data_IF_513619383560
#
_entry.id   IF_513619383560
#
_cell.length_a   1.000
_cell.length_b   1.000
_cell.length_c   1.000
_cell.angle_alpha   90.00
_cell.angle_beta   90.00
_cell.angle_gamma   90.00
#
_symmetry.space_group_name_H-M   'P 1'
#
loop_
_entity.id
_entity.type
_entity.pdbx_description
1 polymer ?
#
# COMPACT_ATOMS: atom_id res chain seq x y z
N UNK A 1 -7.30 0.00 2.09
CA UNK A 1 -6.41 1.29 2.01
C UNK A 1 -7.26 1.92 3.13
N UNK A 2 -6.20 3.20 4.30
CA UNK A 2 -6.88 4.16 5.09
C UNK A 2 -7.41 4.96 4.83
N UNK A 3 -6.43 5.75 3.32
CA UNK A 3 -7.39 7.11 2.95
C UNK A 3 -7.61 6.66 1.40
N UNK A 4 -8.80 7.20 1.31
CA UNK A 4 -10.06 6.46 0.85
C UNK A 4 -9.38 7.19 -1.00
N UNK A 5 -9.92 6.36 -2.19
CA UNK A 5 -9.37 7.03 -3.66
C UNK A 5 -10.14 8.48 -3.42
N UNK A 6 -11.61 8.93 -3.34
CA UNK A 6 -11.76 10.03 -3.07
C UNK A 6 -11.13 10.87 -1.59
N UNK A 7 -10.80 10.90 -1.61
CA UNK A 7 -9.81 11.64 -0.53
C UNK A 7 -8.40 12.34 -1.27
N UNK A 8 -8.26 11.15 -2.02
CA UNK A 8 -6.62 11.13 -3.17
C UNK A 8 -6.84 12.21 -3.89
N UNK A 9 -7.92 12.37 -4.30
CA UNK A 9 -8.54 13.09 -5.19
C UNK A 9 -8.50 14.64 -5.15
N UNK A 10 -9.53 14.97 -3.96
CA UNK A 10 -9.79 15.56 -3.63
C UNK A 10 -9.33 16.57 -2.54
N UNK A 11 -8.37 15.67 -1.90
CA UNK A 11 -7.44 16.77 -1.03
C UNK A 11 -6.24 16.48 -1.07
N UNK A 12 -5.74 15.15 -1.55
CA UNK A 12 -3.94 14.84 -2.16
C UNK A 12 -4.21 15.45 -3.26
N UNK A 13 -5.32 15.90 -4.38
CA UNK A 13 -5.34 16.54 -5.90
C UNK A 13 -4.31 15.17 -6.59
N UNK A 14 -4.56 14.03 -6.46
CA UNK A 14 -3.91 12.67 -7.26
C UNK A 14 -5.12 12.62 -8.08
N UNK A 15 -5.06 13.25 -9.78
CA UNK A 15 -5.35 12.70 -10.73
C UNK A 15 -5.14 12.08 -11.69
N UNK A 16 -4.69 10.44 -11.72
CA UNK A 16 -4.19 9.67 -12.69
C UNK A 16 -5.12 9.13 -14.08
N UNK A 17 -4.18 9.12 -14.56
CA UNK A 17 -5.10 8.16 -16.06
C UNK A 17 -5.20 6.73 -16.02
N UNK A 18 -4.32 5.68 -15.21
CA UNK A 18 -4.23 4.92 -14.81
C UNK A 18 -3.73 4.91 -13.55
N UNK A 19 -4.09 3.42 -12.88
CA UNK A 19 -3.21 2.59 -11.78
C UNK A 19 -2.50 1.40 -11.92
N UNK A 20 -1.18 1.52 -11.35
CA UNK A 20 -0.74 0.20 -10.97
C UNK A 20 -1.23 -0.29 -9.34
N UNK A 21 -1.74 -1.12 -9.31
CA UNK A 21 -1.86 -1.94 -7.88
C UNK A 21 -1.25 -3.13 -8.04
N UNK A 22 -0.47 -3.16 -6.63
CA UNK A 22 0.79 -4.20 -6.24
C UNK A 22 0.28 -4.59 -4.82
N UNK A 23 -0.61 -6.10 -4.80
CA UNK A 23 -1.09 -6.45 -4.03
C UNK A 23 -2.62 -6.42 -3.82
N UNK A 24 -2.92 -6.51 -5.31
CA UNK A 24 -4.28 -6.61 -5.59
C UNK A 24 -5.49 -7.61 -4.39
N UNK A 25 -5.05 -8.68 -3.92
CA UNK A 25 -5.61 -9.40 -2.91
C UNK A 25 -7.42 -9.60 -3.46
N UNK A 26 -8.08 -9.09 -2.95
CA UNK A 26 -9.34 -9.52 -3.76
C UNK A 26 -10.13 -8.11 -4.55
N UNK A 27 -8.96 -7.37 -4.67
CA UNK A 27 -9.76 -6.01 -5.52
C UNK A 27 -10.13 -4.75 -4.81
N UNK A 28 -10.68 -5.29 -3.55
CA UNK A 28 -11.30 -4.33 -2.46
C UNK A 28 -11.75 -2.84 -2.87
N UNK A 29 -10.85 -2.35 -3.56
CA UNK A 29 -10.50 -0.95 -4.30
C UNK A 29 -11.23 -0.66 -5.54
N UNK A 30 -11.58 -2.12 -6.51
CA UNK A 30 -12.34 -1.88 -7.56
C UNK A 30 -12.97 -0.64 -7.76
N UNK A 31 -14.41 -0.84 -6.79
CA UNK A 31 -15.24 0.16 -7.27
C UNK A 31 -14.38 1.46 -7.20
N UNK A 32 -14.27 1.82 -5.50
CA UNK A 32 -13.69 3.33 -5.46
C UNK A 32 -12.81 4.14 -6.25
N UNK A 33 -12.25 2.77 -7.33
CA UNK A 33 -11.18 3.30 -8.02
C UNK A 33 -11.81 3.78 -9.38
N UNK A 34 -13.11 2.87 -9.89
CA UNK A 34 -13.80 3.31 -11.07
C UNK A 34 -14.66 4.94 -10.71
N UNK A 35 -15.36 5.13 -9.64
CA UNK A 35 -16.20 5.86 -9.07
C UNK A 35 -14.84 7.18 -8.72
N UNK A 36 -13.91 7.12 -9.14
CA UNK A 36 -13.57 8.53 -8.37
C UNK A 36 -12.30 8.47 -9.98
N UNK A 37 -12.50 8.09 -10.79
CA UNK A 37 -11.79 8.20 -12.13
C UNK A 37 -10.64 8.16 -12.25
N UNK A 38 -10.05 6.67 -11.12
CA UNK A 38 -8.38 6.23 -11.10
C UNK A 38 -8.70 5.03 -11.84
N UNK A 39 -8.95 4.97 -13.56
CA UNK A 39 -8.98 3.71 -14.29
C UNK A 39 -8.20 4.06 -15.89
N UNK A 40 -8.07 3.03 -16.09
CA UNK A 40 -7.49 1.79 -16.16
C UNK A 40 -6.96 1.17 -15.00
N UNK A 41 -6.82 0.25 -14.54
CA UNK A 41 -5.97 -0.56 -13.23
C UNK A 41 -5.47 -1.86 -14.12
N UNK A 42 -4.10 -1.81 -13.52
CA UNK A 42 -3.56 -3.00 -13.60
C UNK A 42 -3.23 -3.32 -11.79
N UNK A 43 -3.62 -4.72 -11.91
CA UNK A 43 -3.53 -5.48 -10.28
C UNK A 43 -2.16 -6.46 -10.73
N UNK A 44 -1.49 -6.59 -9.66
CA UNK A 44 -0.36 -7.47 -9.41
C UNK A 44 -0.56 -8.01 -8.46
N UNK A 45 -0.83 -9.48 -8.28
CA UNK A 45 -1.07 -10.05 -7.42
C UNK A 45 0.18 -11.65 -7.52
N UNK A 46 0.38 -12.07 -6.81
CA UNK A 46 1.59 -13.31 -6.50
C UNK A 46 1.05 -14.37 -5.85
N UNK A 47 -0.48 -14.56 -4.97
CA UNK A 47 -0.84 -15.33 -4.41
C UNK A 47 -1.55 -16.32 -5.28
N UNK A 48 -1.27 -17.77 -5.71
CA UNK A 48 -2.16 -18.17 -6.71
C UNK A 48 -3.73 -18.54 -6.23
N UNK A 49 -3.46 -18.24 -4.83
CA UNK A 49 -4.76 -19.03 -4.19
C UNK A 49 -5.92 -17.78 -4.93
N UNK A 50 -5.51 -16.98 -5.24
CA UNK A 50 -6.40 -15.22 -5.33
C UNK A 50 -6.22 -15.17 -6.80
N UNK A 51 -5.22 -15.55 -7.92
CA UNK A 51 -5.24 -15.48 -9.35
C UNK A 51 -6.89 -15.90 -9.62
N UNK A 52 -7.29 -16.90 -9.46
CA UNK A 52 -8.51 -17.49 -10.02
C UNK A 52 -9.43 -16.35 -9.46
N UNK A 53 -9.41 -15.90 -8.64
CA UNK A 53 -11.01 -15.04 -8.08
C UNK A 53 -10.61 -14.04 -8.86
N UNK A 54 -9.68 -13.48 -9.33
CA UNK A 54 -9.05 -12.13 -9.49
C UNK A 54 -9.75 -12.38 -11.09
N UNK A 55 -9.10 -13.27 -12.50
CA UNK A 55 -9.36 -13.22 -13.30
C UNK A 55 -10.91 -13.42 -13.57
N UNK A 56 -12.12 -13.78 -12.42
CA UNK A 56 -13.16 -13.82 -12.23
C UNK A 56 -14.30 -12.78 -12.37
N UNK A 57 -13.33 -11.67 -11.88
CA UNK A 57 -13.94 -10.46 -11.17
C UNK A 57 -13.36 -9.29 -11.63
N UNK A 58 -12.06 -9.43 -12.78
CA UNK A 58 -11.35 -7.84 -13.30
C UNK A 58 -12.25 -7.29 -13.76
N UNK A 59 -12.91 -5.82 -13.91
CA UNK A 59 -12.99 -5.29 -14.99
C UNK A 59 -12.70 -5.34 -16.22
N UNK A 60 -13.62 -5.01 -17.43
CA UNK A 60 -13.50 -5.12 -18.88
C UNK A 60 -12.04 -3.90 -19.16
N UNK A 61 -11.94 -3.13 -18.30
CA UNK A 61 -11.01 -1.95 -18.44
C UNK A 61 -9.72 -2.57 -18.08
N UNK A 62 -9.58 -3.16 -16.62
CA UNK A 62 -8.27 -3.30 -16.35
C UNK A 62 -7.86 -4.73 -16.84
N UNK A 63 -6.60 -5.09 -16.22
CA UNK A 63 -5.79 -6.13 -16.35
C UNK A 63 -5.20 -7.28 -15.27
N UNK A 64 -4.82 -7.75 -14.93
CA UNK A 64 -4.39 -8.43 -14.18
C UNK A 64 -2.65 -9.75 -14.69
N UNK A 65 -1.77 -9.24 -13.73
CA UNK A 65 -0.27 -9.59 -13.79
C UNK A 65 -0.34 -10.51 -12.57
N UNK A 66 0.26 -11.95 -13.11
CA UNK A 66 0.22 -12.70 -12.39
C UNK A 66 2.01 -12.54 -11.61
N UNK A 67 2.40 -11.59 -10.96
CA UNK A 67 3.85 -11.53 -10.34
C UNK A 67 4.25 -11.18 -8.81
N UNK A 68 5.60 -11.99 -8.74
CA UNK A 68 5.82 -11.53 -7.27
C UNK A 68 7.02 -11.02 -7.36
N UNK A 69 6.71 -9.39 -6.85
CA UNK A 69 7.46 -7.92 -6.64
C UNK A 69 8.31 -8.24 -5.96
N UNK A 70 9.58 -7.46 -6.70
CA UNK A 70 10.98 -7.64 -5.50
C UNK A 70 11.82 -7.05 -6.50
N UNK A 71 13.12 -6.74 -5.99
CA UNK A 71 14.10 -5.93 -6.10
C UNK A 71 15.00 -6.74 -7.39
N UNK A 72 14.81 -7.80 -7.23
CA UNK A 72 15.35 -8.95 -7.90
C UNK A 72 14.70 -9.98 -8.98
N UNK A 73 15.19 -10.10 -10.32
CA UNK A 73 14.46 -11.29 -11.15
C UNK A 73 15.04 -12.53 -10.36
N UNK A 74 14.00 -13.45 -11.20
CA UNK A 74 14.35 -15.12 -10.87
C UNK A 74 15.17 -15.50 -9.32
N UNK A 75 14.71 -14.50 -8.03
CA UNK A 75 15.56 -15.10 -6.77
C UNK A 75 13.92 -15.88 -6.53
N UNK A 76 13.97 -17.02 -6.27
CA UNK A 76 12.83 -17.92 -5.08
C UNK A 76 12.86 -17.84 -3.42
N UNK A 77 11.99 -16.82 -3.15
CA UNK A 77 11.84 -16.54 -1.82
C UNK A 77 10.58 -17.35 -1.25
N UNK A 78 10.33 -17.28 0.10
CA UNK A 78 9.47 -17.82 0.68
C UNK A 78 7.83 -17.13 0.85
N UNK A 79 6.76 -17.40 0.35
CA UNK A 79 5.75 -16.35 0.38
C UNK A 79 4.94 -16.98 1.87
N UNK A 80 4.78 -16.83 2.75
CA UNK A 80 3.35 -16.96 3.48
C UNK A 80 2.61 -16.55 3.52
N UNK A 81 1.14 -17.60 3.47
CA UNK A 81 -0.13 -17.51 3.05
C UNK A 81 -0.85 -17.19 4.23
N UNK A 82 -1.18 -16.03 4.74
CA UNK A 82 -2.26 -15.15 5.77
C UNK A 82 -3.56 -14.57 5.05
N UNK A 83 -4.22 -14.62 4.28
CA UNK A 83 -5.59 -14.36 3.63
C UNK A 83 -4.56 -12.68 2.94
N UNK A 84 -5.19 -11.54 3.81
CA UNK A 84 -5.21 -10.12 2.92
C UNK A 84 -3.18 -10.00 3.88
N UNK A 85 -3.05 -10.21 4.77
CA UNK A 85 -1.72 -10.37 5.35
C UNK A 85 -0.37 -11.41 4.48
N UNK A 86 -0.70 -11.55 3.95
CA UNK A 86 0.36 -13.03 2.95
C UNK A 86 1.57 -11.86 3.14
N UNK A 87 2.98 -12.56 3.28
CA UNK A 87 4.07 -11.79 3.02
C UNK A 87 5.40 -12.51 2.54
N UNK A 88 6.19 -12.26 1.97
CA UNK A 88 7.20 -12.83 2.25
C UNK A 88 8.05 -12.92 3.41
N UNK A 89 8.07 -12.07 4.73
CA UNK A 89 8.63 -12.05 5.81
C UNK A 89 7.35 -12.87 6.69
N UNK A 90 8.28 -13.36 7.56
CA UNK A 90 7.66 -14.15 8.94
C UNK A 90 7.38 -12.40 9.75
N UNK A 91 5.55 -12.72 10.21
CA UNK A 91 5.53 -11.68 11.43
C UNK A 91 6.08 -11.73 12.57
N UNK A 92 7.56 -10.85 12.56
CA UNK A 92 7.86 -10.90 13.81
C UNK A 92 7.40 -9.48 15.04
N UNK A 93 6.39 -10.05 15.70
CA UNK A 93 6.17 -9.10 16.97
C UNK A 93 4.72 -8.78 16.78
N UNK A 94 3.76 -9.40 15.85
CA UNK A 94 2.23 -8.90 15.46
C UNK A 94 1.60 -10.38 16.17
N UNK A 95 2.58 -11.44 16.75
CA UNK A 95 1.46 -12.53 16.87
C UNK A 95 0.56 -11.78 18.65
N UNK A 96 1.17 -11.11 18.80
CA UNK A 96 0.19 -10.91 20.26
C UNK A 96 -1.00 -9.99 20.06
N UNK A 97 -0.99 -8.79 18.70
CA UNK A 97 -1.80 -7.95 18.72
C UNK A 97 -2.90 -8.94 17.39
N UNK A 98 -2.82 -9.75 16.27
CA UNK A 98 -3.17 -10.81 15.66
C UNK A 98 -3.34 -12.09 16.15
N UNK A 99 -3.67 -12.13 16.74
CA UNK A 99 -3.45 -14.22 17.58
C UNK A 99 -3.88 -14.57 16.58
N UNK A 100 -5.13 -14.21 15.68
CA UNK A 100 -6.07 -15.09 14.66
C UNK A 100 -5.26 -15.31 13.19
N UNK A 101 -4.20 -14.37 12.91
CA UNK A 101 -4.20 -14.19 11.65
C UNK A 101 -2.65 -15.46 11.61
N UNK A 102 -2.16 -16.74 11.55
CA UNK A 102 -2.01 -17.93 11.35
C UNK A 102 -1.07 -17.88 9.95
N UNK A 103 0.30 -17.84 9.72
CA UNK A 103 1.26 -18.16 9.08
C UNK A 103 1.17 -19.93 8.87
N UNK A 104 0.06 -20.89 8.72
CA UNK A 104 0.24 -22.18 8.36
C UNK A 104 0.93 -23.21 7.56
N UNK A 105 1.15 -21.78 6.37
CA UNK A 105 1.54 -22.60 4.92
C UNK A 105 2.15 -21.62 4.29
N UNK A 106 3.72 -21.88 3.62
CA UNK A 106 4.60 -20.90 2.40
C UNK A 106 4.55 -22.02 1.35
N UNK A 107 4.56 -20.88 0.56
CA UNK A 107 4.65 -21.34 -0.49
C UNK A 107 6.28 -20.92 -1.63
N UNK A 108 6.80 -21.40 -2.82
CA UNK A 108 8.14 -20.80 -2.80
C UNK A 108 7.69 -20.18 -4.36
N UNK A 109 7.74 -18.90 -4.27
CA UNK A 109 7.64 -18.09 -5.43
C UNK A 109 8.95 -17.38 -5.85
N UNK A 110 8.92 -16.87 -7.43
CA UNK A 110 10.15 -16.51 -8.48
C UNK A 110 9.85 -15.30 -8.54
N UNK A 111 10.74 -14.37 -8.38
CA UNK A 111 10.40 -13.13 -7.96
C UNK A 111 10.72 -12.33 -9.21
N UNK A 112 10.02 -11.28 -9.69
CA UNK A 112 10.35 -10.49 -10.68
C UNK A 112 10.55 -8.56 -10.42
N UNK A 113 11.16 -7.97 -11.07
CA UNK A 113 11.45 -6.65 -11.22
C UNK A 113 10.70 -5.81 -11.97
N UNK A 114 9.45 -4.35 -11.09
CA UNK A 114 8.81 -3.88 -12.20
C UNK A 114 9.47 -3.65 -13.51
N UNK A 115 10.51 -2.92 -13.32
CA UNK A 115 11.66 -2.84 -14.66
C UNK A 115 11.49 -4.03 -15.42
N UNK A 116 10.95 -5.21 -15.38
CA UNK A 116 11.67 -6.28 -16.59
C UNK A 116 9.61 -6.28 -16.83
N UNK A 117 8.89 -5.39 -16.27
CA UNK A 117 7.67 -5.88 -16.65
C UNK A 117 6.98 -4.76 -17.58
N UNK A 118 7.09 -4.04 -17.17
CA UNK A 118 7.22 -2.32 -17.35
C UNK A 118 8.10 -1.63 -18.75
N UNK A 119 7.95 -0.78 -19.41
CA UNK A 119 8.67 0.36 -19.99
C UNK A 119 8.41 1.87 -19.63
N UNK A 120 9.04 2.69 -20.04
CA UNK A 120 8.71 4.07 -19.54
C UNK A 120 7.64 4.61 -20.37
N UNK A 121 6.75 4.05 -21.03
CA UNK A 121 5.42 4.19 -21.88
C UNK A 121 4.40 3.32 -20.97
N UNK A 122 4.47 2.29 -20.84
CA UNK A 122 3.72 1.21 -20.24
C UNK A 122 3.15 1.33 -18.84
N UNK A 123 4.40 1.81 -18.21
CA UNK A 123 3.86 1.80 -16.51
C UNK A 123 3.07 3.05 -16.55
N UNK A 124 2.07 2.60 -15.59
CA UNK A 124 1.01 3.75 -14.95
C UNK A 124 1.94 4.94 -14.21
N UNK A 125 0.95 6.28 -13.58
CA UNK A 125 2.17 7.09 -13.20
C UNK A 125 1.23 7.44 -12.15
N UNK A 126 0.20 6.72 -11.73
CA UNK A 126 0.24 6.12 -10.27
C UNK A 126 0.41 5.15 -9.83
N UNK A 127 1.04 4.40 -8.67
CA UNK A 127 1.32 3.74 -7.81
C UNK A 127 0.80 3.04 -6.76
N UNK A 128 0.18 2.19 -6.63
CA UNK A 128 -0.05 1.86 -5.05
C UNK A 128 0.33 0.60 -4.58
N UNK A 129 0.98 0.34 -3.78
CA UNK A 129 2.25 -0.85 -2.89
C UNK A 129 1.63 -1.07 -1.66
N UNK A 130 1.23 -2.17 -1.61
CA UNK A 130 0.33 -2.78 -0.49
C UNK A 130 1.09 -4.72 -0.96
N UNK A 131 1.92 -4.62 0.07
CA UNK A 131 2.25 -6.34 -0.38
C UNK A 131 3.14 -6.19 1.05
N UNK A 132 2.43 -6.00 2.26
CA UNK A 132 2.84 -6.22 3.58
C UNK A 132 4.40 -6.46 3.95
N UNK A 133 5.16 -5.30 3.62
CA UNK A 133 6.65 -5.19 4.29
C UNK A 133 7.32 -5.27 2.96
N UNK A 134 6.63 -6.17 1.88
CA UNK A 134 8.11 -5.84 0.51
C UNK A 134 8.19 -4.76 -0.01
N UNK A 135 7.47 -3.17 0.25
CA UNK A 135 6.77 -2.18 -0.19
C UNK A 135 8.19 -1.58 -0.89
N UNK A 136 9.21 -1.99 -0.30
CA UNK A 136 10.88 -1.24 -0.12
C UNK A 136 11.82 -1.82 -1.50
N UNK A 137 10.89 -3.13 -1.70
CA UNK A 137 12.01 -4.06 -2.34
C UNK A 137 11.13 -3.44 -4.30
N UNK A 138 10.23 -3.51 -4.13
CA UNK A 138 8.99 -3.24 -5.15
C UNK A 138 9.24 -1.74 -5.62
N UNK A 139 9.74 -0.75 -4.68
CA UNK A 139 10.29 1.18 -4.93
C UNK A 139 11.44 0.59 -5.46
N UNK A 140 12.45 0.14 -4.98
CA UNK A 140 13.65 -0.60 -6.19
C UNK A 140 13.70 -1.48 -7.39
N UNK A 141 12.47 -1.96 -7.05
CA UNK A 141 12.41 -2.87 -8.45
C UNK A 141 11.77 -2.01 -9.63
N UNK A 142 11.32 -0.69 -9.62
CA UNK A 142 11.28 0.16 -10.91
C UNK A 142 11.69 0.73 -11.40
N UNK A 143 13.84 0.68 -10.77
CA UNK A 143 14.21 1.13 -10.94
C UNK A 143 14.52 2.87 -11.53
N UNK A 144 15.02 2.82 -13.14
CA UNK A 144 14.63 3.91 -13.70
C UNK A 144 13.42 4.70 -14.20
N UNK A 145 12.58 3.10 -14.24
CA UNK A 145 11.20 3.59 -13.91
C UNK A 145 10.46 4.56 -13.28
N UNK A 146 10.88 4.48 -11.85
CA UNK A 146 10.55 5.68 -10.96
C UNK A 146 10.49 7.20 -11.14
N UNK A 147 11.51 7.13 -12.57
CA UNK A 147 10.68 8.66 -12.88
C UNK A 147 9.50 9.10 -13.39
N UNK A 148 8.99 7.97 -13.74
CA UNK A 148 7.82 8.24 -14.78
C UNK A 148 6.80 7.98 -13.59
N UNK A 149 6.61 7.55 -12.37
CA UNK A 149 5.96 7.71 -11.04
C UNK A 149 5.37 9.27 -10.70
N UNK A 150 4.39 9.82 -11.05
CA UNK A 150 3.75 10.78 -10.77
C UNK A 150 3.52 11.24 -9.14
N UNK A 151 3.20 9.89 -9.00
CA UNK A 151 2.13 9.70 -7.34
C UNK A 151 2.40 8.51 -6.81
N UNK A 152 2.49 8.12 -5.17
CA UNK A 152 2.62 6.79 -4.92
C UNK A 152 1.58 6.71 -4.11
N UNK A 153 1.50 5.74 -3.21
CA UNK A 153 0.40 5.15 -2.21
C UNK A 153 1.38 4.12 -1.76
N UNK A 154 1.56 3.97 -0.88
CA UNK A 154 1.99 3.09 -0.37
C UNK A 154 1.89 2.79 1.26
N UNK A 155 1.61 1.18 1.94
CA UNK A 155 1.91 0.60 3.17
C UNK A 155 3.14 1.16 3.78
N UNK A 156 3.28 1.66 5.12
CA UNK A 156 4.46 2.05 5.60
C UNK A 156 4.17 1.45 6.91
N UNK A 157 5.21 0.79 7.88
CA UNK A 157 5.59 0.53 9.01
C UNK A 157 7.08 1.13 9.55
N UNK A 158 5.83 1.05 11.32
CA UNK A 158 7.58 1.16 12.28
C UNK A 158 8.81 0.61 12.53
N UNK A 159 8.65 -0.86 12.28
CA UNK A 159 9.91 -1.93 12.67
C UNK A 159 8.83 -3.33 12.58
N UNK A 160 7.83 -2.97 11.86
CA UNK A 160 6.52 -4.33 12.04
C UNK A 160 6.94 -5.74 11.69
N UNK A 161 7.70 -5.82 10.17
CA UNK A 161 8.30 -6.77 9.57
C UNK A 161 9.46 -7.03 9.77
N UNK A 162 9.95 -7.79 10.57
CA UNK A 162 11.97 -8.14 10.18
C UNK A 162 12.27 -7.07 10.27
N UNK A 163 13.26 -7.25 9.35
CA UNK A 163 14.83 -6.15 9.05
C UNK A 163 14.41 -5.46 7.60
N UNK A 164 13.13 -5.45 7.24
CA UNK A 164 13.17 -4.62 6.74
C UNK A 164 12.69 -3.44 6.97
N UNK A 165 13.20 -2.35 5.45
CA UNK A 165 13.19 -0.95 5.57
C UNK A 165 12.02 0.16 6.37
N UNK A 166 12.16 0.37 7.55
CA UNK A 166 11.27 1.25 7.92
C UNK A 166 10.34 2.52 7.16
N UNK A 167 9.58 3.08 7.38
CA UNK A 167 8.76 4.03 6.83
C UNK A 167 10.17 5.10 6.89
N UNK A 168 11.32 5.53 7.77
CA UNK A 168 12.35 6.54 7.56
C UNK A 168 13.10 6.11 6.30
N UNK A 169 13.50 5.59 5.96
CA UNK A 169 13.89 4.43 4.72
C UNK A 169 13.19 4.80 3.63
N UNK A 170 12.04 4.45 3.71
CA UNK A 170 11.28 4.72 2.29
C UNK A 170 10.98 6.30 2.15
N UNK A 171 10.74 7.08 3.24
CA UNK A 171 10.81 8.30 3.12
C UNK A 171 12.19 8.44 2.50
N UNK A 172 13.50 8.65 3.32
CA UNK A 172 14.82 9.22 2.37
C UNK A 172 14.77 8.30 0.97
N UNK A 173 14.37 7.41 0.85
CA UNK A 173 14.39 6.81 -1.03
C UNK A 173 13.95 7.62 -1.53
N UNK A 174 12.54 8.06 -1.08
CA UNK A 174 12.06 8.76 -1.88
C UNK A 174 12.04 10.42 -2.38
N UNK A 175 12.57 11.01 -0.94
CA UNK A 175 13.02 12.07 -1.04
C UNK A 175 13.93 12.29 -1.85
N UNK A 176 15.06 10.97 -1.95
CA UNK A 176 16.51 11.26 -2.69
C UNK A 176 15.89 11.44 -4.03
N UNK A 177 14.73 10.68 -4.47
CA UNK A 177 14.46 10.06 -6.00
C UNK A 177 13.24 11.29 -6.27
N UNK A 178 13.40 12.59 -6.04
CA UNK A 178 12.71 13.88 -5.90
C UNK A 178 10.75 14.25 -5.88
N UNK A 179 10.53 12.82 -4.90
CA UNK A 179 9.13 12.77 -4.39
C UNK A 179 9.25 13.87 -3.08
N UNK A 180 7.66 14.49 -3.17
CA UNK A 180 7.76 15.01 -2.27
C UNK A 180 6.57 14.28 -1.13
N UNK A 181 6.53 13.75 0.16
CA UNK A 181 5.57 13.54 1.15
C UNK A 181 4.44 14.94 1.08
N UNK A 182 3.56 13.86 1.18
CA UNK A 182 2.46 14.86 1.38
C UNK A 182 1.33 14.44 2.44
N UNK A 183 1.63 13.09 3.04
CA UNK A 183 1.04 13.03 4.03
C UNK A 183 1.11 11.30 4.80
N UNK A 184 0.88 10.87 5.78
CA UNK A 184 1.03 9.32 6.62
C UNK A 184 -0.39 9.84 7.60
N UNK A 185 -1.04 8.42 7.38
CA UNK A 185 -2.29 8.08 8.18
C UNK A 185 -2.15 7.11 8.93
N UNK A 186 -1.57 7.39 10.49
CA UNK A 186 -1.06 5.96 10.92
C UNK A 186 -2.48 5.27 11.04
N UNK A 187 -2.14 3.79 11.43
CA UNK A 187 -3.13 3.36 12.74
C UNK A 187 -2.17 2.95 13.89
N UNK A 188 -1.80 3.85 14.91
CA UNK A 188 -1.36 4.62 15.63
C UNK A 188 -1.01 2.90 16.81
N UNK A 189 -1.60 2.17 17.05
CA UNK A 189 -1.33 0.69 17.88
C UNK A 189 -1.56 -0.69 17.13
N UNK A 190 -1.10 -0.26 15.63
CA UNK A 190 -0.85 -1.30 14.83
C UNK A 190 0.38 -1.50 14.58
N UNK A 191 1.07 0.14 14.12
CA UNK A 191 2.14 0.16 14.03
C UNK A 191 2.52 0.05 12.19
N UNK A 192 1.50 0.25 11.45
CA UNK A 192 1.55 0.00 10.18
C UNK A 192 0.40 1.78 9.56
N UNK A 193 0.62 2.24 8.96
CA UNK A 193 -0.46 3.18 7.99
C UNK A 193 0.08 3.90 6.93
N UNK A 194 -0.79 4.34 5.78
CA UNK A 194 -0.55 4.35 4.77
C UNK A 194 0.23 5.53 4.36
N UNK A 195 0.69 6.12 3.39
CA UNK A 195 1.97 7.30 2.82
C UNK A 195 1.52 7.53 1.46
N UNK A 196 1.49 8.65 0.98
CA UNK A 196 0.99 9.23 -0.10
C UNK A 196 2.52 10.50 -0.39
N UNK A 197 2.79 10.12 -1.76
CA UNK A 197 3.79 10.99 -1.97
C UNK A 197 3.80 11.62 -3.32
N UNK A 198 4.35 12.00 -3.76
CA UNK A 198 3.90 13.30 -5.39
C UNK A 198 4.96 14.03 -5.70
N UNK A 199 6.00 13.57 -6.99
CA UNK A 199 6.62 14.27 -7.49
C UNK A 199 6.16 16.00 -7.67
N UNK A 200 4.84 16.57 -7.99
CA UNK A 200 4.32 17.70 -7.74
C UNK A 200 4.42 18.32 -6.40
N UNK A 201 5.01 19.31 -6.52
CA UNK A 201 5.00 19.71 -4.94
C UNK A 201 3.79 20.41 -4.94
N UNK A 202 3.20 20.38 -3.51
CA UNK A 202 1.87 20.69 -3.34
C UNK A 202 1.82 21.78 -3.01
N UNK A 203 0.74 22.71 -3.53
CA UNK A 203 0.69 24.13 -3.11
C UNK A 203 -0.08 24.07 -1.79
N UNK A 204 0.16 25.53 -1.28
CA UNK A 204 -0.06 25.92 0.01
C UNK A 204 -1.77 25.72 0.40
N UNK A 205 -2.86 25.91 -0.55
CA UNK A 205 -4.17 24.99 -0.31
C UNK A 205 -4.08 23.78 -0.04
N UNK A 206 -3.31 23.51 -0.66
CA UNK A 206 -3.37 21.85 -0.77
C UNK A 206 -2.93 20.84 0.62
N UNK A 207 -1.61 21.84 0.75
CA UNK A 207 -1.48 21.23 2.17
C UNK A 207 -1.83 21.42 3.32
N UNK A 208 -2.73 22.89 2.83
CA UNK A 208 -3.32 23.29 4.43
C UNK A 208 -4.71 22.14 4.35
N UNK A 209 -5.39 21.46 3.21
CA UNK A 209 -6.36 20.43 3.21
C UNK A 209 -5.77 19.47 3.35
N UNK A 210 -4.68 19.41 3.08
CA UNK A 210 -4.35 17.77 3.91
C UNK A 210 -4.04 18.00 5.59
N UNK A 211 -2.88 18.73 5.59
CA UNK A 211 -2.91 19.45 7.30
C UNK A 211 -4.41 19.01 7.98
N UNK A 212 -5.66 19.78 7.73
CA UNK A 212 -6.47 19.61 8.55
C UNK A 212 -7.29 18.15 8.71
N UNK A 213 -7.24 17.71 7.47
CA UNK A 213 -7.91 16.49 7.16
C UNK A 213 -7.25 15.39 7.97
N UNK A 214 -5.35 15.26 8.20
CA UNK A 214 -5.03 14.50 8.73
C UNK A 214 -5.04 14.74 10.25
N UNK A 215 -5.17 15.76 10.90
CA UNK A 215 -5.60 16.39 11.98
C UNK A 215 -6.99 15.91 12.50
N UNK A 216 -8.14 15.92 11.94
CA UNK A 216 -8.95 15.93 12.27
C UNK A 216 -9.32 13.95 12.34
N UNK A 217 -8.56 13.44 10.93
CA UNK A 217 -8.38 11.84 11.61
C UNK A 217 -7.75 11.43 12.88
N UNK A 218 -6.67 12.06 13.26
CA UNK A 218 -5.83 11.79 14.62
C UNK A 218 -7.03 12.47 15.96
N UNK A 219 -7.79 13.09 15.64
CA UNK A 219 -8.62 13.77 16.62
C UNK A 219 -9.42 12.98 17.05
N UNK A 220 -10.28 12.44 15.78
CA UNK A 220 -11.30 11.21 15.97
C UNK A 220 -11.10 9.88 16.40
N UNK A 221 -9.53 9.49 15.91
CA UNK A 221 -9.08 8.27 16.49
C UNK A 221 -8.72 8.31 18.59
N UNK A 222 -8.24 9.67 19.09
CA UNK A 222 -7.85 9.86 20.33
C UNK A 222 -9.28 9.59 20.95
N UNK A 223 -10.24 10.85 20.27
CA UNK A 223 -11.90 10.25 21.11
C UNK A 223 -12.23 8.94 20.99
N UNK A 224 -11.97 8.08 19.89
CA UNK A 224 -12.45 6.83 19.86
C UNK A 224 -11.64 6.02 21.22
N UNK A 225 -9.92 6.08 20.91
CA UNK A 225 -9.34 5.59 21.87
C UNK A 225 -9.83 5.96 23.45
N UNK A 226 -9.85 7.23 23.64
CA UNK A 226 -10.35 7.20 25.14
C UNK A 226 -11.66 6.58 25.23
N UNK A 227 -12.74 6.92 24.20
CA UNK A 227 -14.20 6.12 24.74
C UNK A 227 -13.93 4.86 24.76
N UNK A 228 -13.06 3.64 24.15
CA UNK A 228 -12.93 1.99 24.58
C UNK A 228 -12.55 2.17 25.48
N UNK A 229 -11.42 3.09 25.55
CA UNK A 229 -10.76 2.55 27.21
C UNK A 229 -11.12 2.84 28.40
N UNK A 230 -12.46 3.99 28.19
CA UNK A 230 -13.15 4.53 29.30
C UNK A 230 -14.17 3.03 29.43
N UNK A 231 -14.99 2.74 28.30
CA UNK A 231 -15.86 1.16 28.24
C UNK A 231 -15.34 0.55 29.18
N UNK A 232 -13.75 0.12 28.86
CA UNK A 232 -13.36 -1.16 29.29
C UNK A 232 -12.81 -1.12 30.26
N UNK A 233 -12.74 0.33 31.54
CA UNK A 233 -12.64 0.25 32.34
C UNK A 233 -13.74 0.57 33.41
N UNK A 234 -14.92 0.96 32.69
CA UNK A 234 -16.46 0.19 33.25
C UNK A 234 -16.86 -0.98 33.17
N UNK A 235 -16.18 -2.07 32.07
CA UNK A 235 -16.56 -3.46 32.14
C UNK A 235 -18.12 -3.36 30.80
N UNK A 236 -18.31 -2.06 30.30
CA UNK A 236 -19.02 -1.89 29.34
C UNK A 236 -18.28 -2.26 27.70
N UNK A 237 -19.45 -2.76 26.65
CA UNK A 237 -19.24 -2.99 26.02
C UNK A 237 -19.00 -1.81 24.76
N UNK A 238 -18.06 -1.66 23.61
CA UNK A 238 -17.84 -0.65 22.84
C UNK A 238 -18.72 -0.48 21.94
#
# INVERSE_FOLDING_TARGET
MLILVKDLRDIFQIKPSSVLHIGAHEMEESDEYTENEFSPVIWIECNPLKITFLKQNVKNSDSIIEACISNENGKKVKFYQAGASSSFYERIGHIDRFPEIKFNESITLTTSRLDSIFDSITIPQFVNIDIEGAEYLALEGLGELLKNINALYLEVTKSYWGPNPDYKQINKFLTKNGFFKLGIKWYWDAGFGDAVYSRNKPSVKTKTKISLYLTLWNFRRLKNFFKIKYLKHFGLKA
#
